data_IF_978918196247
#
_entry.id   IF_978918196247
#
_cell.length_a   1.000
_cell.length_b   1.000
_cell.length_c   1.000
_cell.angle_alpha   90.00
_cell.angle_beta   90.00
_cell.angle_gamma   90.00
#
_symmetry.space_group_name_H-M   'P 1'
#
loop_
_entity.id
_entity.type
_entity.pdbx_description
1 polymer ?
#
# COMPACT_ATOMS: atom_id res chain seq x y z
N UNK A 1 -3.32 16.54 -17.26
CA UNK A 1 -4.66 16.56 -16.99
C UNK A 1 -4.58 14.67 -16.07
N UNK A 2 -5.34 15.28 -14.72
CA UNK A 2 -4.57 13.07 -13.90
C UNK A 2 -6.36 13.28 -13.64
N UNK A 3 -6.31 11.56 -13.48
CA UNK A 3 -7.35 11.10 -13.18
C UNK A 3 -7.22 10.42 -11.38
N UNK A 4 -7.99 10.69 -10.78
CA UNK A 4 -8.04 10.22 -9.15
C UNK A 4 -8.74 9.51 -8.82
N UNK A 5 -7.96 7.69 -8.64
CA UNK A 5 -8.64 6.99 -7.72
C UNK A 5 -8.43 6.59 -6.89
N UNK A 6 -9.32 6.63 -5.55
CA UNK A 6 -9.78 6.93 -4.13
C UNK A 6 -10.82 5.12 -3.76
N UNK A 7 -9.23 4.59 -2.33
CA UNK A 7 -10.03 3.69 -1.76
C UNK A 7 -10.21 3.72 -0.46
N UNK A 8 -11.11 3.76 -0.08
CA UNK A 8 -11.61 3.43 1.53
C UNK A 8 -12.12 2.52 2.49
N UNK A 9 -11.52 2.11 3.43
CA UNK A 9 -12.07 0.40 3.76
C UNK A 9 -12.39 1.03 5.67
N UNK A 10 -13.04 0.60 5.85
CA UNK A 10 -13.16 0.30 7.49
C UNK A 10 -12.18 -0.59 8.60
N UNK A 11 -11.41 -1.15 8.06
CA UNK A 11 -10.68 -1.57 9.13
C UNK A 11 -9.57 -0.90 10.07
N UNK A 12 -8.48 -1.56 10.66
CA UNK A 12 -7.46 -1.12 10.72
C UNK A 12 -6.98 0.07 10.62
N UNK A 13 -6.97 1.55 11.14
CA UNK A 13 -6.02 2.10 10.54
C UNK A 13 -4.38 2.36 10.21
N UNK A 14 -3.82 2.80 8.94
CA UNK A 14 -2.65 2.57 9.36
C UNK A 14 -1.54 3.60 9.84
N UNK A 15 -0.82 2.67 10.43
CA UNK A 15 0.01 4.26 11.49
C UNK A 15 0.85 5.02 10.44
N UNK A 16 0.73 6.90 10.52
CA UNK A 16 1.28 7.50 9.50
C UNK A 16 2.71 7.17 9.32
N UNK A 17 3.45 6.65 10.07
CA UNK A 17 4.88 6.05 9.87
C UNK A 17 4.79 5.03 9.12
N UNK A 18 4.12 4.66 8.93
CA UNK A 18 4.05 3.47 7.90
C UNK A 18 3.42 3.55 6.18
N UNK A 19 3.18 4.84 6.04
CA UNK A 19 2.39 5.06 4.40
C UNK A 19 2.98 4.82 3.47
N UNK A 20 4.69 5.22 3.76
CA UNK A 20 5.38 5.06 2.88
C UNK A 20 5.80 3.51 2.22
N UNK A 21 5.95 2.78 4.14
CA UNK A 21 6.59 1.36 3.65
C UNK A 21 5.69 0.69 3.41
N UNK A 22 4.19 1.00 3.62
CA UNK A 22 3.20 -0.40 3.13
C UNK A 22 3.76 -0.86 1.41
N UNK A 23 4.09 -0.01 0.78
CA UNK A 23 4.83 -0.32 -0.37
C UNK A 23 5.76 -1.10 -0.51
N UNK A 24 6.89 -1.25 0.24
CA UNK A 24 7.60 -1.93 0.16
C UNK A 24 7.14 -3.40 0.16
N UNK A 25 7.87 -4.51 -0.47
CA UNK A 25 7.88 -5.86 -0.92
C UNK A 25 8.23 -6.01 0.75
N UNK A 26 7.11 -7.58 1.23
CA UNK A 26 7.30 -8.12 2.17
C UNK A 26 7.63 -6.94 3.49
N UNK A 27 7.29 -5.25 3.58
CA UNK A 27 6.74 -4.89 4.52
C UNK A 27 5.44 -5.32 5.44
N UNK A 28 5.49 -6.20 6.59
CA UNK A 28 4.57 -6.51 7.36
C UNK A 28 4.35 -5.57 8.82
N UNK A 29 3.44 -4.78 9.12
CA UNK A 29 2.94 -3.81 10.30
C UNK A 29 2.72 -4.78 11.55
N UNK A 30 2.99 -4.50 12.71
CA UNK A 30 2.82 -5.51 13.60
C UNK A 30 1.14 -5.67 13.60
N UNK A 31 0.22 -4.86 13.38
CA UNK A 31 -1.24 -4.92 13.46
C UNK A 31 -1.41 -6.33 12.78
N UNK A 32 -0.63 -6.81 11.28
CA UNK A 32 -0.61 -7.71 10.27
C UNK A 32 0.16 -8.96 10.77
N UNK A 33 0.57 -9.06 12.00
CA UNK A 33 1.59 -10.64 12.81
C UNK A 33 0.96 -11.45 12.73
N UNK A 34 -0.98 -11.30 12.46
CA UNK A 34 -1.59 -12.78 12.55
C UNK A 34 -1.97 -12.97 10.99
N UNK A 35 -2.22 -11.97 10.25
CA UNK A 35 -2.14 -12.33 8.86
C UNK A 35 -1.40 -13.14 8.04
N UNK A 36 -1.79 -14.57 8.05
CA UNK A 36 -1.14 -15.56 7.27
C UNK A 36 -1.71 -15.01 5.88
N UNK A 37 -0.19 -14.25 5.32
CA UNK A 37 -0.27 -13.75 3.62
C UNK A 37 0.77 -13.38 3.36
N UNK A 38 1.00 -13.56 1.83
CA UNK A 38 2.01 -12.98 1.05
C UNK A 38 2.48 -11.24 0.73
N UNK A 39 2.90 -10.22 1.92
CA UNK A 39 2.89 -9.05 1.80
C UNK A 39 3.33 -8.37 0.59
N UNK A 40 2.53 -8.46 -0.76
CA UNK A 40 3.45 -7.92 -2.02
C UNK A 40 2.59 -7.58 -2.79
N UNK A 41 1.12 -7.38 -2.54
CA UNK A 41 0.26 -7.02 -3.24
C UNK A 41 0.48 -5.62 -3.64
N UNK A 42 0.81 -4.50 -2.43
CA UNK A 42 0.54 -3.00 -2.32
C UNK A 42 1.96 -2.72 -3.23
N UNK A 43 3.28 -3.43 -2.87
CA UNK A 43 4.38 -2.99 -3.67
C UNK A 43 4.31 -3.58 -5.54
N UNK A 44 3.12 -4.32 -5.93
CA UNK A 44 3.39 -4.97 -7.03
C UNK A 44 2.27 -3.52 -7.38
N UNK A 45 1.22 -2.91 -7.16
CA UNK A 45 0.44 -2.12 -7.06
C UNK A 45 1.43 -0.54 -7.32
N UNK A 46 2.46 0.42 -6.52
CA UNK A 46 3.13 1.00 -6.64
C UNK A 46 4.30 0.87 -7.90
N UNK A 47 4.77 -0.62 -8.28
CA UNK A 47 5.49 -0.60 -9.59
C UNK A 47 4.50 -0.49 -10.77
N UNK A 48 3.43 -1.03 -10.92
CA UNK A 48 2.33 -0.98 -11.95
C UNK A 48 2.27 0.36 -12.23
N UNK A 49 1.78 1.30 -10.97
CA UNK A 49 1.30 2.66 -11.37
C UNK A 49 2.54 3.55 -11.71
N UNK A 50 3.84 3.33 -10.68
CA UNK A 50 4.96 3.70 -10.79
C UNK A 50 5.18 3.46 -12.88
N UNK A 51 4.99 2.45 -13.29
CA UNK A 51 5.72 2.15 -14.43
C UNK A 51 4.82 3.05 -15.70
N UNK A 52 3.70 3.35 -15.00
CA UNK A 52 2.87 4.03 -16.20
C UNK A 52 2.68 5.67 -15.77
N UNK A 53 3.67 6.32 -15.23
CA UNK A 53 4.06 7.49 -14.72
C UNK A 53 3.20 7.97 -14.20
N UNK A 54 1.84 6.86 -13.36
CA UNK A 54 1.47 7.66 -12.27
C UNK A 54 2.06 7.93 -10.89
N UNK A 55 1.26 8.52 -9.63
CA UNK A 55 1.22 7.85 -8.39
C UNK A 55 0.45 7.39 -7.62
N UNK A 56 1.47 6.81 -6.21
CA UNK A 56 0.00 6.16 -5.45
C UNK A 56 0.86 6.72 -3.67
N UNK A 57 -0.62 6.83 -2.92
CA UNK A 57 -0.26 7.14 -1.58
C UNK A 57 -1.14 6.54 -1.01
N UNK A 58 -0.75 6.62 0.89
CA UNK A 58 -1.62 5.88 1.90
C UNK A 58 -2.21 7.28 1.91
#
# INVERSE_FOLDING_TARGET
>A
MFDILSVEDKGIDIRRENFNKIFEPYFVNDINSHSKGTVVNLAICKEYINKYGGEIRA
#
